data_IF_285291206048
#
_entry.id   IF_285291206048
#
_cell.length_a   1.000
_cell.length_b   1.000
_cell.length_c   1.000
_cell.angle_alpha   90.00
_cell.angle_beta   90.00
_cell.angle_gamma   90.00
#
_symmetry.space_group_name_H-M   'P 1'
#
loop_
_entity.id
_entity.type
_entity.pdbx_description
1 polymer ?
#
# COMPACT_ATOMS: atom_id res chain seq x y z
N UNK A 1 7.35 -19.38 4.38
CA UNK A 1 7.14 -19.42 5.78
C UNK A 1 6.58 -17.83 6.70
N UNK A 2 5.20 -17.99 7.05
CA UNK A 2 4.89 -16.90 7.69
C UNK A 2 5.44 -16.84 8.97
N UNK A 3 6.03 -15.82 9.34
CA UNK A 3 6.70 -15.28 10.73
C UNK A 3 5.63 -14.43 11.42
N UNK A 4 5.49 -14.49 12.88
CA UNK A 4 4.38 -13.51 13.08
C UNK A 4 5.31 -12.28 13.00
N UNK A 5 4.35 -11.14 12.88
CA UNK A 5 4.36 -9.66 12.65
C UNK A 5 5.27 -9.55 11.38
N UNK A 6 4.89 -10.15 10.53
CA UNK A 6 5.62 -10.03 8.74
C UNK A 6 4.40 -9.67 8.33
N UNK A 7 4.56 -7.94 7.80
CA UNK A 7 3.41 -7.02 7.55
C UNK A 7 4.14 -7.35 5.64
N UNK A 8 5.07 -7.67 5.39
CA UNK A 8 5.27 -7.49 3.61
C UNK A 8 4.70 -9.15 3.66
N UNK A 9 4.47 -9.31 1.70
CA UNK A 9 4.41 -10.89 1.42
C UNK A 9 5.63 -11.80 1.42
N UNK A 10 5.53 -12.70 1.21
CA UNK A 10 6.62 -14.08 1.58
C UNK A 10 7.35 -13.83 0.74
N UNK A 11 8.66 -14.30 0.75
CA UNK A 11 9.44 -14.23 -0.94
C UNK A 11 8.90 -15.25 -1.72
N UNK A 12 9.32 -14.97 -2.86
CA UNK A 12 9.07 -15.41 -4.17
C UNK A 12 9.41 -17.05 -3.81
N UNK A 13 8.11 -17.67 -4.38
CA UNK A 13 8.58 -19.20 -4.48
C UNK A 13 8.85 -19.51 -6.00
N UNK A 14 7.77 -18.67 -6.84
CA UNK A 14 7.84 -18.68 -8.54
C UNK A 14 8.07 -17.80 -8.88
N UNK A 15 7.97 -17.27 -10.20
CA UNK A 15 8.69 -16.04 -11.28
C UNK A 15 7.16 -15.81 -10.96
N UNK A 16 6.14 -16.31 -10.72
CA UNK A 16 4.77 -15.93 -10.69
C UNK A 16 4.27 -15.14 -9.60
N UNK A 17 5.04 -15.47 -8.31
CA UNK A 17 4.28 -14.59 -7.18
C UNK A 17 5.07 -13.48 -7.50
N UNK A 18 6.85 -13.82 -8.13
CA UNK A 18 7.52 -12.23 -7.83
C UNK A 18 6.66 -10.79 -8.67
N UNK A 19 6.16 -11.59 -9.92
CA UNK A 19 5.52 -10.44 -10.83
C UNK A 19 4.05 -9.88 -9.90
N UNK A 20 3.67 -11.15 -9.03
CA UNK A 20 2.14 -10.24 -8.27
C UNK A 20 2.65 -9.35 -7.46
N UNK A 21 3.85 -9.94 -6.96
CA UNK A 21 4.50 -8.53 -5.52
C UNK A 21 4.99 -7.34 -6.64
N UNK A 22 5.07 -7.07 -7.74
CA UNK A 22 5.69 -6.32 -8.44
C UNK A 22 4.25 -5.55 -8.62
N UNK A 23 3.22 -6.12 -8.72
CA UNK A 23 1.94 -5.22 -9.29
C UNK A 23 1.12 -4.93 -7.66
N UNK A 24 1.44 -5.38 -6.59
CA UNK A 24 0.91 -5.58 -5.68
C UNK A 24 1.53 -3.65 -5.33
N UNK A 25 2.70 -3.95 -5.12
CA UNK A 25 3.41 -2.50 -4.93
C UNK A 25 3.35 -1.42 -5.76
N UNK A 26 3.03 -1.56 -6.71
CA UNK A 26 2.43 -0.74 -7.44
C UNK A 26 0.71 -0.22 -7.47
N UNK A 27 -0.08 -1.34 -7.32
CA UNK A 27 -0.91 -1.03 -6.46
C UNK A 27 -1.32 0.01 -5.19
N UNK A 28 -0.23 -0.43 -4.32
CA UNK A 28 -0.34 0.21 -3.03
C UNK A 28 -0.04 1.41 -2.56
N UNK A 29 1.38 1.62 -3.57
CA UNK A 29 1.39 3.27 -4.20
C UNK A 29 0.35 3.95 -4.65
N UNK A 30 -0.62 3.82 -5.55
CA UNK A 30 -1.77 4.00 -6.26
C UNK A 30 -2.68 4.40 -4.77
N UNK A 31 -3.31 3.59 -4.33
CA UNK A 31 -3.75 3.84 -3.39
C UNK A 31 -3.29 5.07 -2.10
N UNK A 32 -2.32 4.39 -1.77
CA UNK A 32 -1.73 5.46 -0.73
C UNK A 32 -1.98 6.60 -1.25
N UNK A 33 -1.32 7.38 -2.44
CA UNK A 33 -0.96 8.49 -2.96
C UNK A 33 -2.92 9.34 -3.12
N UNK A 34 -4.07 8.27 -3.00
CA UNK A 34 -5.65 8.67 -2.78
C UNK A 34 -5.69 8.81 -1.94
N UNK A 35 -5.33 7.54 -0.53
CA UNK A 35 -5.43 8.01 0.94
C UNK A 35 -4.76 9.57 1.48
N UNK A 36 -3.39 9.87 0.92
CA UNK A 36 -2.87 10.78 1.17
C UNK A 36 -4.21 11.98 0.89
N UNK A 37 -4.40 12.22 -0.99
CA UNK A 37 -4.91 12.65 -1.27
C UNK A 37 -6.44 13.21 -0.26
N UNK A 38 -7.23 12.25 0.14
CA UNK A 38 -8.50 12.44 0.49
C UNK A 38 -8.22 12.91 2.32
N UNK A 39 -7.17 12.64 2.90
CA UNK A 39 -6.69 12.80 4.04
C UNK A 39 -6.34 14.54 4.45
N UNK A 40 -5.55 15.06 2.85
CA UNK A 40 -5.17 16.20 3.26
C UNK A 40 -6.93 17.37 3.01
N UNK A 41 -7.62 16.81 1.87
CA UNK A 41 -8.82 17.65 1.92
C UNK A 41 -9.64 17.60 2.82
N UNK A 42 -9.43 16.13 4.05
CA UNK A 42 -10.69 16.27 5.45
C UNK A 42 -9.58 17.29 6.00
N UNK A 43 -8.44 17.17 6.17
CA UNK A 43 -7.85 18.19 7.09
C UNK A 43 -7.45 19.70 6.58
N UNK A 44 -8.07 19.62 6.14
CA UNK A 44 -8.30 21.37 5.25
C UNK A 44 -9.62 21.94 5.76
N UNK A 45 -10.58 21.08 5.83
CA UNK A 45 -11.83 21.25 6.19
C UNK A 45 -11.99 21.39 7.78
N UNK A 46 -11.14 20.92 8.42
CA UNK A 46 -11.25 21.20 10.19
C UNK A 46 -10.46 22.15 10.11
N UNK A 47 -9.40 23.04 9.38
CA UNK A 47 -8.66 24.33 9.64
C UNK A 47 -9.41 25.48 8.63
N UNK A 48 -10.76 24.92 8.05
CA UNK A 48 -11.56 26.17 7.68
C UNK A 48 -12.14 26.64 8.82
N UNK A 49 -12.00 28.32 8.57
CA UNK A 49 -12.48 29.01 9.53
C UNK A 49 -14.32 29.45 9.31
#
# INVERSE_FOLDING_TARGET
MATWSNLNLQNSASPLMEQIIFFHDHTLVILLMITILVSYLMMSLFFNK
#
